data_IF_317626559622
#
_entry.id   IF_317626559622
#
_cell.length_a   1.000
_cell.length_b   1.000
_cell.length_c   1.000
_cell.angle_alpha   90.00
_cell.angle_beta   90.00
_cell.angle_gamma   90.00
#
_symmetry.space_group_name_H-M   'P 1'
#
loop_
_entity.id
_entity.type
_entity.pdbx_description
1 polymer ?
#
# COMPACT_ATOMS: atom_id res chain seq x y z
N UNK A 1 14.81 1.98 17.85
CA UNK A 1 15.27 3.20 17.36
C UNK A 1 14.50 3.74 16.61
N UNK A 2 14.02 5.13 17.16
CA UNK A 2 13.33 6.80 16.46
C UNK A 2 14.28 6.52 15.14
N UNK A 3 13.61 7.68 14.41
CA UNK A 3 14.34 8.18 13.39
C UNK A 3 14.93 7.12 12.48
N UNK A 4 13.92 6.27 11.78
CA UNK A 4 14.01 5.41 11.04
C UNK A 4 13.89 5.77 9.89
N UNK A 5 13.26 7.19 9.28
CA UNK A 5 12.85 7.63 8.27
C UNK A 5 13.45 9.05 8.52
N UNK A 6 14.39 9.50 9.24
CA UNK A 6 14.86 11.05 9.54
C UNK A 6 15.18 11.50 8.43
N UNK A 7 14.73 12.78 7.60
CA UNK A 7 14.88 13.53 6.78
C UNK A 7 14.21 13.32 5.29
N UNK A 8 14.10 12.04 5.47
CA UNK A 8 13.45 11.14 4.33
C UNK A 8 11.99 12.12 3.94
N UNK A 9 11.62 11.74 2.69
CA UNK A 9 10.35 12.26 2.04
C UNK A 9 9.59 11.42 1.48
N UNK A 10 8.38 10.84 2.04
CA UNK A 10 7.32 9.36 1.90
C UNK A 10 5.83 9.60 1.35
N UNK A 11 5.99 9.29 0.09
CA UNK A 11 4.87 9.64 -0.17
C UNK A 11 3.48 8.39 -0.47
N UNK A 12 2.73 8.40 0.38
CA UNK A 12 2.08 7.22 0.25
C UNK A 12 0.37 7.45 -0.36
N UNK A 13 0.05 6.43 -1.36
CA UNK A 13 -0.94 6.64 -2.04
C UNK A 13 -2.13 5.80 -1.18
N UNK A 14 -3.04 6.39 -1.38
CA UNK A 14 -4.69 5.58 0.20
C UNK A 14 -4.01 5.92 1.29
N UNK A 15 -3.14 7.05 2.20
CA UNK A 15 -2.60 7.39 2.97
C UNK A 15 -3.95 7.78 4.33
N UNK A 16 -5.11 8.08 4.12
CA UNK A 16 -5.57 8.82 4.85
C UNK A 16 -6.49 7.71 5.21
N UNK A 17 -6.52 6.61 5.12
CA UNK A 17 -7.52 5.63 5.94
C UNK A 17 -6.74 3.88 6.66
N UNK A 18 -7.18 3.38 7.08
CA UNK A 18 -6.63 2.10 7.77
C UNK A 18 -5.18 2.16 7.84
N UNK A 19 -4.57 0.64 7.18
CA UNK A 19 -3.11 0.30 7.15
C UNK A 19 -2.28 1.88 6.14
N UNK A 20 -2.97 2.27 5.18
CA UNK A 20 -2.41 3.70 4.72
C UNK A 20 -2.10 4.65 5.99
N UNK A 21 -3.48 5.21 6.52
CA UNK A 21 -3.42 6.39 8.13
C UNK A 21 -2.45 5.59 8.76
N UNK A 22 -2.39 4.49 9.21
CA UNK A 22 -1.71 3.86 10.12
C UNK A 22 -0.09 4.01 9.73
N UNK A 23 0.34 3.98 8.66
CA UNK A 23 1.50 3.97 7.62
C UNK A 23 2.18 5.56 7.97
N UNK A 24 0.86 6.56 7.38
CA UNK A 24 1.18 7.84 7.34
C UNK A 24 2.17 8.27 8.89
N UNK A 25 1.10 7.72 9.70
CA UNK A 25 0.93 8.42 11.34
C UNK A 25 2.72 7.90 11.38
N UNK A 26 3.25 6.33 11.76
CA UNK A 26 4.51 5.95 11.83
C UNK A 26 5.55 6.92 11.29
N UNK A 27 5.12 6.88 9.77
CA UNK A 27 6.56 7.26 8.89
C UNK A 27 7.14 8.63 9.44
N UNK A 28 6.18 9.60 9.91
CA UNK A 28 5.87 10.79 10.31
C UNK A 28 6.52 11.00 11.79
N UNK A 29 6.17 10.30 12.67
CA UNK A 29 7.13 9.73 13.67
C UNK A 29 8.23 9.13 14.01
N UNK A 30 8.80 8.57 12.19
CA UNK A 30 9.89 8.06 12.56
C UNK A 30 10.74 8.84 11.56
N UNK A 31 10.68 10.05 11.39
CA UNK A 31 11.17 11.64 11.03
C UNK A 31 10.82 11.58 9.66
N UNK A 32 9.78 11.22 8.88
CA UNK A 32 9.77 11.49 7.54
C UNK A 32 8.43 12.61 7.23
N UNK A 33 9.24 13.34 5.90
CA UNK A 33 7.98 14.63 5.76
C UNK A 33 6.92 13.49 4.52
N UNK A 34 5.81 13.59 5.33
CA UNK A 34 4.73 12.54 4.55
C UNK A 34 3.64 13.52 3.94
N UNK A 35 3.63 13.05 2.44
CA UNK A 35 3.14 12.97 1.46
C UNK A 35 1.69 12.39 1.27
N UNK A 36 0.36 12.25 1.79
CA UNK A 36 -0.51 11.59 2.12
C UNK A 36 -1.72 12.26 0.56
N UNK A 37 -1.33 10.96 -0.46
CA UNK A 37 -2.05 10.84 -1.97
C UNK A 37 -3.32 10.34 -1.97
N UNK A 38 -4.53 10.73 -1.88
CA UNK A 38 -5.62 10.49 -1.48
C UNK A 38 -6.69 11.18 -2.02
N UNK A 39 -7.85 10.67 -2.66
CA UNK A 39 -9.17 10.95 -2.91
C UNK A 39 -9.61 11.90 -2.14
N UNK A 40 -9.86 11.10 -0.88
CA UNK A 40 -10.89 11.65 0.09
C UNK A 40 -10.24 12.50 1.30
N UNK A 41 -10.47 13.60 0.67
CA UNK A 41 -9.67 14.99 1.53
C UNK A 41 -10.16 15.31 2.94
N UNK A 42 -11.28 14.65 3.48
CA UNK A 42 -11.39 14.98 4.97
C UNK A 42 -10.77 13.56 5.63
N UNK A 43 -11.13 12.42 5.40
CA UNK A 43 -10.16 11.46 6.08
C UNK A 43 -8.67 12.19 6.18
N UNK A 44 -7.78 12.59 4.84
CA UNK A 44 -6.46 12.43 4.84
C UNK A 44 -6.16 14.10 5.19
N UNK A 45 -7.32 15.15 5.61
CA UNK A 45 -6.92 16.58 6.07
C UNK A 45 -6.62 16.20 8.17
N UNK A 46 -7.51 14.80 8.28
CA UNK A 46 -7.64 14.33 9.52
C UNK A 46 -6.35 13.79 10.24
N UNK A 47 -5.93 13.08 9.53
CA UNK A 47 -4.30 12.77 9.42
C UNK A 47 -3.36 13.66 9.35
N UNK A 48 -3.28 14.63 8.29
CA UNK A 48 -2.26 15.65 8.19
C UNK A 48 -2.70 16.74 9.94
N UNK A 49 -3.93 16.64 10.03
CA UNK A 49 -3.75 17.51 11.27
C UNK A 49 -3.26 16.57 12.65
N UNK A 50 -3.36 15.88 12.66
CA UNK A 50 -2.92 14.50 13.54
C UNK A 50 -1.08 14.68 13.69
N UNK A 51 -0.73 14.36 12.51
CA UNK A 51 0.50 14.15 12.59
C UNK A 51 1.20 15.40 12.55
N UNK A 52 0.77 17.06 12.57
CA UNK A 52 1.20 17.98 12.50
C UNK A 52 1.36 18.33 14.12
N UNK A 53 0.34 18.15 14.48
CA UNK A 53 -0.28 18.37 16.06
C UNK A 53 0.58 17.88 17.00
N UNK A 54 1.24 15.97 16.59
CA UNK A 54 2.22 15.20 17.03
C UNK A 54 3.71 15.70 17.07
N UNK A 55 4.14 17.08 16.02
CA UNK A 55 5.36 18.03 15.63
C UNK A 55 6.06 16.91 14.43
N UNK A 56 5.42 16.31 13.74
CA UNK A 56 5.62 15.80 12.53
C UNK A 56 5.20 16.74 11.48
N UNK A 57 5.62 16.36 10.03
CA UNK A 57 5.18 16.94 8.52
C UNK A 57 4.75 16.44 7.91
N UNK A 58 3.35 16.94 7.52
CA UNK A 58 2.32 16.06 6.80
C UNK A 58 2.06 17.01 5.63
N UNK A 59 1.31 16.82 4.53
CA UNK A 59 0.28 17.19 3.58
C UNK A 59 -0.49 16.63 2.93
N UNK A 60 -1.54 17.17 2.57
CA UNK A 60 -2.49 16.43 1.80
C UNK A 60 -2.38 16.53 0.34
N UNK A 61 -2.74 15.61 -0.46
CA UNK A 61 -2.57 15.99 -2.35
C UNK A 61 -3.57 15.09 -2.65
N UNK A 62 -4.81 15.85 -3.51
CA UNK A 62 -5.71 14.85 -3.58
C UNK A 62 -5.56 14.66 -5.13
N UNK A 63 -5.66 13.09 -4.90
CA UNK A 63 -6.01 12.61 -6.48
C UNK A 63 -6.56 11.14 -6.43
N UNK A 64 -7.26 10.84 -7.86
CA UNK A 64 -7.49 9.46 -8.12
C UNK A 64 -6.26 9.00 -8.79
N UNK A 65 -5.12 7.67 -7.93
CA UNK A 65 -4.46 7.13 -8.78
C UNK A 65 -4.44 6.49 -9.99
N UNK A 66 -6.00 5.96 -10.50
CA UNK A 66 -6.26 5.47 -11.66
C UNK A 66 -6.43 6.31 -12.89
N UNK A 67 -6.19 7.70 -12.53
CA UNK A 67 -5.87 8.60 -13.57
C UNK A 67 -4.59 9.19 -13.96
N UNK A 68 -4.04 9.40 -15.12
CA UNK A 68 -2.73 9.81 -15.28
C UNK A 68 -2.38 10.71 -14.70
N UNK A 69 -3.00 12.02 -15.51
CA UNK A 69 -2.96 13.32 -15.06
C UNK A 69 -3.05 13.53 -13.37
N UNK A 70 -3.74 12.81 -12.76
CA UNK A 70 -4.14 13.56 -11.10
C UNK A 70 -2.75 12.84 -10.71
N UNK A 71 -2.12 11.61 -11.22
CA UNK A 71 -0.88 11.25 -10.58
C UNK A 71 0.37 12.45 -10.92
N UNK A 72 0.52 12.84 -12.03
CA UNK A 72 1.45 13.50 -12.85
C UNK A 72 1.16 14.56 -11.94
N UNK A 73 0.21 15.75 -11.42
CA UNK A 73 -0.27 16.65 -10.64
C UNK A 73 -0.03 16.53 -9.42
N UNK A 74 -0.38 15.57 -8.59
CA UNK A 74 0.33 14.96 -7.46
C UNK A 74 1.55 15.19 -7.31
N UNK A 75 2.60 14.11 -8.33
CA UNK A 75 4.10 14.36 -8.04
C UNK A 75 4.48 15.10 -7.81
N UNK A 76 4.14 16.12 -8.94
CA UNK A 76 4.87 17.53 -9.22
C UNK A 76 4.44 18.74 -8.00
N UNK A 77 3.46 18.21 -7.54
CA UNK A 77 3.22 18.86 -5.95
C UNK A 77 4.14 18.56 -5.30
N UNK A 78 4.52 17.31 -4.76
CA UNK A 78 5.14 16.90 -3.77
C UNK A 78 6.32 17.37 -4.25
N UNK A 79 6.79 16.90 -5.25
CA UNK A 79 8.42 17.77 -5.15
C UNK A 79 8.59 19.19 -5.75
N UNK A 80 7.53 19.78 -5.27
CA UNK A 80 7.53 21.50 -5.08
C UNK A 80 7.74 21.55 -4.48
N UNK A 81 6.99 20.78 -2.93
CA UNK A 81 6.75 21.18 -1.27
C UNK A 81 8.03 20.76 -1.11
N UNK A 82 8.52 19.59 -1.00
CA UNK A 82 9.50 18.82 -0.54
C UNK A 82 11.30 18.36 -1.04
N UNK A 83 10.91 18.91 -2.62
CA UNK A 83 12.04 18.90 -3.42
C UNK A 83 12.79 17.28 -4.17
N UNK A 84 12.24 16.33 -2.78
CA UNK A 84 12.89 14.96 -3.67
C UNK A 84 11.63 13.99 -3.00
N UNK A 85 11.37 12.39 -3.06
CA UNK A 85 10.98 11.64 -2.94
C UNK A 85 11.81 10.14 -2.81
N UNK A 86 11.71 9.80 -1.37
CA UNK A 86 12.65 9.08 -0.71
C UNK A 86 12.08 7.55 -0.96
N UNK A 87 10.93 7.61 -0.32
CA UNK A 87 9.85 6.68 0.05
C UNK A 87 8.66 6.93 -0.69
N UNK A 88 7.85 5.59 -1.22
CA UNK A 88 6.86 5.42 -2.67
C UNK A 88 6.28 4.19 -1.70
N UNK A 89 5.06 4.15 -0.69
CA UNK A 89 4.20 3.21 -0.89
C UNK A 89 2.90 3.54 -1.57
N UNK A 90 2.87 2.96 -3.02
CA UNK A 90 1.60 2.25 -3.40
C UNK A 90 1.21 1.65 -2.50
N UNK A 91 -0.13 2.01 -1.96
CA UNK A 91 -1.05 1.30 -1.29
C UNK A 91 -2.74 1.90 -1.68
N UNK A 92 -3.13 2.64 -2.16
CA UNK A 92 -4.34 2.73 -2.51
C UNK A 92 -4.61 1.01 -3.41
N UNK A 93 -5.87 1.40 -3.02
CA UNK A 93 -6.62 -0.09 -3.52
C UNK A 93 -8.03 -0.36 -3.00
N UNK A 94 -8.50 -1.67 -3.80
CA UNK A 94 -10.02 -1.75 -3.39
C UNK A 94 -10.16 -3.35 -3.41
N UNK A 95 -11.54 -3.74 -2.84
CA UNK A 95 -11.50 -4.52 -3.09
C UNK A 95 -13.18 -5.11 -3.86
N UNK A 96 -13.21 -5.81 -5.19
CA UNK A 96 -14.13 -6.69 -5.49
C UNK A 96 -14.84 -8.19 -5.01
N UNK A 97 -15.69 -8.37 -4.12
CA UNK A 97 -16.31 -9.79 -3.70
C UNK A 97 -17.50 -10.24 -4.03
N UNK A 98 -17.61 -10.98 -5.27
CA UNK A 98 -18.70 -11.61 -6.13
C UNK A 98 -18.27 -12.71 -7.06
N UNK A 99 -19.13 -13.13 -6.98
CA UNK A 99 -19.24 -14.90 -8.22
C UNK A 99 -18.32 -14.54 -9.29
N UNK A 100 -17.86 -14.83 -9.80
CA UNK A 100 -16.88 -15.08 -10.80
C UNK A 100 -18.02 -14.67 -11.96
N UNK A 101 -18.83 -15.21 -12.58
CA UNK A 101 -19.60 -15.19 -13.55
C UNK A 101 -20.84 -14.26 -13.25
N UNK A 102 -20.46 -13.19 -12.03
CA UNK A 102 -21.51 -12.42 -12.21
C UNK A 102 -20.72 -11.09 -12.55
N UNK A 103 -19.19 -11.22 -12.00
CA UNK A 103 -18.14 -9.99 -12.39
C UNK A 103 -18.60 -9.38 -13.39
N UNK A 104 -18.81 -8.31 -14.17
CA UNK A 104 -18.86 -7.22 -15.42
C UNK A 104 -17.28 -6.81 -15.54
N UNK A 105 -17.35 -6.79 -16.45
CA UNK A 105 -15.94 -6.08 -17.75
C UNK A 105 -15.87 -4.77 -16.89
N UNK A 106 -16.64 -4.08 -16.25
CA UNK A 106 -16.66 -2.57 -15.97
C UNK A 106 -15.96 -2.36 -14.47
N UNK A 107 -16.60 -3.74 -13.42
CA UNK A 107 -15.91 -4.12 -12.12
C UNK A 107 -14.54 -4.69 -12.59
N UNK A 108 -14.05 -5.28 -13.55
CA UNK A 108 -12.32 -5.97 -13.55
C UNK A 108 -11.44 -4.74 -13.93
N UNK A 109 -12.30 -3.96 -15.09
CA UNK A 109 -11.60 -2.76 -15.44
C UNK A 109 -11.16 -1.55 -14.27
N UNK A 110 -11.97 -1.27 -13.74
CA UNK A 110 -12.20 -0.52 -12.58
C UNK A 110 -11.37 -0.87 -11.84
N UNK A 111 -11.18 -2.34 -11.08
CA UNK A 111 -10.89 -2.78 -10.11
C UNK A 111 -8.73 -3.00 -10.26
N UNK A 112 -8.70 -3.26 -11.76
CA UNK A 112 -7.48 -3.37 -12.19
C UNK A 112 -6.80 -1.74 -12.50
N UNK A 113 -7.21 -0.91 -12.98
CA UNK A 113 -7.46 0.44 -13.04
C UNK A 113 -6.54 1.12 -11.57
N UNK A 114 -7.05 0.64 -10.27
CA UNK A 114 -7.01 0.62 -8.75
C UNK A 114 -6.05 -0.10 -8.71
N UNK A 115 -5.78 -0.94 -8.41
CA UNK A 115 -4.94 -1.72 -7.92
C UNK A 115 -3.50 -1.95 -8.31
N UNK A 116 -3.46 -1.95 -10.27
CA UNK A 116 -2.95 -2.38 -10.73
C UNK A 116 -1.93 -1.46 -11.80
N UNK A 117 -2.60 -0.34 -12.55
CA UNK A 117 -2.22 0.25 -13.19
C UNK A 117 -1.88 1.78 -12.90
N UNK A 118 -2.61 1.82 -11.63
CA UNK A 118 -2.18 2.84 -10.23
C UNK A 118 -0.85 3.28 -9.70
N UNK A 119 -0.28 1.53 -9.32
CA UNK A 119 1.22 1.36 -9.21
C UNK A 119 2.24 1.31 -10.39
N UNK A 120 1.85 1.29 -11.13
CA UNK A 120 2.64 1.71 -13.02
C UNK A 120 2.77 3.30 -12.92
N UNK A 121 1.62 3.63 -12.57
CA UNK A 121 1.42 5.51 -12.71
C UNK A 121 2.21 6.04 -11.86
N UNK A 122 1.95 5.76 -10.75
CA UNK A 122 2.56 6.64 -9.79
C UNK A 122 4.24 5.79 -9.33
N UNK A 123 4.42 4.92 -9.82
CA UNK A 123 6.07 4.62 -10.28
C UNK A 123 7.09 5.03 -11.81
N UNK A 124 5.67 5.08 -12.01
CA UNK A 124 6.64 5.64 -13.58
C UNK A 124 6.72 7.30 -13.22
N UNK A 125 5.75 7.82 -12.71
CA UNK A 125 6.03 9.57 -12.42
C UNK A 125 7.15 9.79 -10.95
N UNK A 126 6.82 8.87 -10.23
CA UNK A 126 8.08 9.10 -8.93
C UNK A 126 9.23 8.24 -9.34
N UNK A 127 9.63 7.52 -10.03
CA UNK A 127 10.85 6.70 -10.21
C UNK A 127 12.06 7.44 -10.75
N UNK A 128 11.71 8.38 -11.80
CA UNK A 128 12.79 9.63 -12.54
C UNK A 128 13.50 10.14 -11.06
N UNK A 129 12.55 10.79 -10.42
CA UNK A 129 13.39 11.80 -9.38
C UNK A 129 14.10 10.98 -8.25
N UNK A 130 13.18 9.68 -7.67
CA UNK A 130 13.81 8.85 -6.63
C UNK A 130 15.51 8.81 -7.75
N UNK A 131 15.54 8.40 -8.52
CA UNK A 131 16.73 7.78 -9.87
C UNK A 131 17.87 9.17 -9.33
N UNK A 132 17.68 10.21 -10.52
CA UNK A 132 18.23 11.88 -9.71
C UNK A 132 18.53 11.84 -8.55
N UNK A 133 18.06 11.77 -7.44
CA UNK A 133 17.73 11.56 -5.96
C UNK A 133 19.01 10.72 -5.57
N UNK A 134 19.75 10.20 -6.16
CA UNK A 134 20.27 8.76 -5.56
C UNK A 134 19.95 7.35 -5.57
N UNK A 135 18.82 7.23 -5.59
CA UNK A 135 18.09 6.20 -5.41
C UNK A 135 16.47 5.93 -4.59
N UNK A 136 15.72 4.89 -3.88
CA UNK A 136 14.67 5.29 -2.84
C UNK A 136 13.77 3.16 -2.79
N UNK A 137 13.00 3.80 -2.04
CA UNK A 137 12.19 2.15 -1.64
C UNK A 137 10.70 2.15 -2.02
N UNK A 138 10.32 1.56 -2.98
CA UNK A 138 9.14 0.89 -3.26
C UNK A 138 8.61 0.46 -2.47
N UNK A 139 7.29 0.20 -1.95
CA UNK A 139 6.59 -0.40 -1.48
C UNK A 139 5.34 -1.02 -1.57
N UNK A 140 5.07 -1.91 -2.48
CA UNK A 140 3.91 -2.56 -3.03
C UNK A 140 2.32 -2.82 -1.88
N UNK A 141 1.78 -2.47 -1.79
CA UNK A 141 0.53 -2.97 -0.70
C UNK A 141 -0.15 -4.46 -1.86
N UNK A 142 0.58 -5.93 -1.54
CA UNK A 142 -0.12 -6.85 -2.30
C UNK A 142 -1.23 -7.15 -1.02
N UNK A 143 -1.70 -8.89 -0.94
CA UNK A 143 -2.14 -9.69 -0.26
C UNK A 143 -1.69 -11.16 0.16
N UNK A 144 -2.10 -12.02 0.94
CA UNK A 144 -2.19 -13.59 0.67
C UNK A 144 -2.59 -13.65 -0.26
N UNK A 145 -3.72 -13.37 -0.73
CA UNK A 145 -4.62 -13.67 -2.22
C UNK A 145 -3.89 -13.78 -3.17
N UNK A 146 -2.52 -13.54 -3.26
CA UNK A 146 -1.48 -13.61 -4.41
C UNK A 146 -1.22 -14.99 -4.42
N UNK A 147 -1.08 -15.97 -3.14
CA UNK A 147 -0.70 -16.87 -2.90
C UNK A 147 -1.71 -17.66 -2.51
N UNK A 148 -3.02 -17.69 -2.13
CA UNK A 148 -3.80 -18.18 -1.60
C UNK A 148 -5.16 -17.65 -1.44
N UNK A 149 -6.07 -18.40 -2.65
CA UNK A 149 -6.77 -17.49 -2.87
C UNK A 149 -8.03 -17.95 -2.43
N UNK A 150 -8.86 -17.13 -2.20
CA UNK A 150 -10.16 -16.69 -1.31
C UNK A 150 -11.83 -16.95 -2.45
N UNK A 151 -12.40 -17.77 -2.04
CA UNK A 151 -13.94 -18.01 -3.02
C UNK A 151 -14.57 -16.54 -2.82
N UNK A 152 -15.35 -15.85 -4.39
CA UNK A 152 -15.45 -14.34 -4.14
C UNK A 152 -14.66 -13.95 -4.68
N UNK A 153 -13.03 -13.84 -4.61
CA UNK A 153 -12.36 -12.90 -5.25
C UNK A 153 -11.48 -12.88 -6.15
N UNK A 154 -11.63 -13.90 -7.20
CA UNK A 154 -10.63 -14.34 -8.37
C UNK A 154 -10.70 -12.85 -8.94
N UNK A 155 -11.04 -11.86 -9.22
CA UNK A 155 -10.49 -10.52 -9.64
C UNK A 155 -9.75 -9.74 -8.68
N UNK A 156 -10.03 -9.77 -7.52
CA UNK A 156 -9.33 -9.18 -6.68
C UNK A 156 -7.89 -10.14 -6.68
N UNK A 157 -7.97 -11.50 -6.18
CA UNK A 157 -6.60 -12.33 -6.49
C UNK A 157 -5.84 -12.09 -7.15
N UNK A 158 -6.20 -11.88 -8.84
CA UNK A 158 -5.71 -11.66 -10.27
C UNK A 158 -4.68 -10.06 -9.89
N UNK A 159 -5.53 -9.12 -9.46
CA UNK A 159 -4.74 -8.19 -9.35
C UNK A 159 -3.22 -7.86 -8.01
N UNK A 160 -3.57 -9.05 -7.41
CA UNK A 160 -3.18 -9.22 -6.30
C UNK A 160 -1.56 -10.18 -6.69
N UNK A 161 -2.07 -11.02 -7.49
CA UNK A 161 -0.69 -11.73 -8.11
C UNK A 161 -0.17 -10.44 -9.41
N UNK A 162 -0.68 -9.71 -9.85
CA UNK A 162 -0.11 -8.50 -10.47
C UNK A 162 0.70 -8.11 -9.77
N UNK A 163 0.82 -7.65 -8.66
CA UNK A 163 1.10 -6.91 -7.60
C UNK A 163 2.35 -7.48 -6.79
N UNK A 164 2.27 -8.60 -6.93
CA UNK A 164 3.38 -9.85 -6.48
C UNK A 164 4.85 -9.24 -7.47
N UNK A 165 3.83 -9.33 -8.84
CA UNK A 165 5.34 -9.33 -10.25
C UNK A 165 5.84 -8.41 -10.24
N UNK A 166 4.73 -7.22 -10.05
CA UNK A 166 5.26 -5.96 -10.36
C UNK A 166 6.26 -5.64 -9.70
N UNK A 167 6.19 -6.16 -8.10
CA UNK A 167 7.31 -5.52 -7.33
C UNK A 167 8.59 -5.83 -7.44
N UNK A 168 8.53 -7.15 -7.92
CA UNK A 168 9.93 -8.06 -8.58
C UNK A 168 10.67 -7.37 -9.96
N UNK A 169 9.70 -7.26 -10.71
CA UNK A 169 9.91 -6.68 -12.07
C UNK A 169 10.55 -5.37 -12.30
N UNK A 170 10.10 -4.02 -11.35
CA UNK A 170 11.03 -3.41 -10.52
C UNK A 170 12.33 -3.09 -10.10
N UNK A 171 12.54 -4.38 -9.01
CA UNK A 171 13.57 -4.45 -8.12
C UNK A 171 14.60 -5.13 -9.10
N UNK A 172 14.37 -6.01 -9.90
CA UNK A 172 15.70 -6.83 -10.67
C UNK A 172 15.66 -5.50 -12.07
N UNK A 173 14.97 -4.85 -12.48
CA UNK A 173 14.88 -4.07 -13.45
C UNK A 173 15.91 -2.42 -13.23
N UNK A 174 15.61 -1.80 -12.02
CA UNK A 174 16.35 -0.97 -11.37
C UNK A 174 17.40 -1.02 -10.28
N UNK A 175 17.83 -2.12 -9.97
CA UNK A 175 18.88 -2.81 -8.55
C UNK A 175 20.08 -1.63 -8.77
N UNK A 176 20.54 -1.72 -10.38
CA UNK A 176 21.79 -1.06 -10.39
C UNK A 176 21.67 0.82 -10.84
N UNK A 177 20.36 0.98 -9.71
CA UNK A 177 20.16 2.27 -9.69
C UNK A 177 19.71 2.61 -8.56
N UNK A 178 19.86 1.73 -7.08
CA UNK A 178 20.02 2.78 -6.28
C UNK A 178 18.25 2.02 -5.85
N UNK A 179 17.55 1.71 -6.56
CA UNK A 179 16.12 1.29 -6.61
C UNK A 179 15.72 0.10 -5.95
N UNK A 180 14.95 -0.07 -4.18
CA UNK A 180 14.38 -1.15 -3.79
C UNK A 180 13.11 -1.14 -3.99
N UNK A 181 12.29 -2.57 -4.82
CA UNK A 181 11.03 -2.46 -4.10
C UNK A 181 10.82 -3.91 -4.53
N UNK A 182 9.58 -3.86 -3.24
CA UNK A 182 8.97 -5.00 -2.10
C UNK A 182 7.68 -4.86 -2.15
N UNK A 183 7.44 -6.07 -1.90
CA UNK A 183 5.78 -6.12 -1.71
C UNK A 183 5.43 -6.65 -0.22
N UNK A 184 4.38 -5.81 0.67
CA UNK A 184 3.73 -6.52 1.68
C UNK A 184 2.54 -6.90 1.49
N UNK A 185 2.65 -7.60 2.20
CA UNK A 185 1.21 -8.97 2.07
C UNK A 185 0.78 -9.29 3.57
N UNK A 186 -0.47 -8.42 3.26
CA UNK A 186 -0.99 -9.15 4.30
C UNK A 186 -2.38 -10.12 4.52
N UNK A 187 -2.33 -10.15 5.51
CA UNK A 187 -3.53 -11.21 5.56
C UNK A 187 -5.09 -10.40 6.30
N UNK A 188 -6.34 -11.17 6.75
CA UNK A 188 -7.24 -9.75 6.91
C UNK A 188 -6.51 -8.85 8.74
N UNK A 189 -7.12 -8.01 8.17
CA UNK A 189 -6.41 -6.21 8.74
C UNK A 189 -7.78 -6.12 9.02
N UNK A 190 -7.97 -5.29 10.54
CA UNK A 190 -9.03 -4.57 10.94
C UNK A 190 -8.88 -3.17 10.44
N UNK A 191 -9.70 -3.17 9.41
CA UNK A 191 -9.67 -1.69 8.63
C UNK A 191 -11.17 -1.68 8.23
N UNK A 192 -11.63 -0.75 8.05
CA UNK A 192 -12.71 -0.22 7.29
C UNK A 192 -12.88 -1.12 5.91
N UNK A 193 -11.73 -1.11 5.21
CA UNK A 193 -11.46 -2.25 3.73
C UNK A 193 -11.79 -4.04 4.33
N UNK A 194 -10.94 -4.03 5.60
CA UNK A 194 -10.87 -5.35 6.01
C UNK A 194 -12.31 -5.60 6.38
N UNK A 195 -13.19 -4.79 7.43
CA UNK A 195 -14.47 -5.25 7.79
C UNK A 195 -15.31 -5.27 6.73
N UNK A 196 -15.38 -4.29 5.43
CA UNK A 196 -16.29 -4.86 4.94
C UNK A 196 -16.21 -5.76 3.53
N UNK A 197 -14.97 -6.29 3.49
CA UNK A 197 -14.19 -7.67 2.95
C UNK A 197 -14.92 -8.82 3.80
N UNK A 198 -14.77 -8.59 4.80
CA UNK A 198 -15.47 -9.48 6.34
C UNK A 198 -16.60 -10.27 6.11
N UNK A 199 -17.36 -8.42 6.05
CA UNK A 199 -19.18 -8.66 5.84
C UNK A 199 -19.53 -9.18 4.48
N UNK A 200 -18.87 -8.77 3.48
CA UNK A 200 -19.08 -9.40 2.01
C UNK A 200 -18.82 -10.82 1.89
N UNK A 201 -17.97 -11.18 2.11
CA UNK A 201 -17.41 -12.89 2.18
C UNK A 201 -19.04 -13.51 2.69
N UNK A 202 -19.09 -12.97 4.03
CA UNK A 202 -19.85 -13.50 4.60
C UNK A 202 -21.36 -13.81 4.56
N UNK A 203 -21.63 -12.49 3.53
CA UNK A 203 -23.17 -12.79 3.24
C UNK A 203 -23.25 -13.67 1.66
N UNK A 204 -22.37 -14.43 1.15
CA UNK A 204 -21.76 -15.07 -0.18
C UNK A 204 -21.45 -16.85 0.74
N UNK A 205 -21.92 -16.80 2.08
CA UNK A 205 -21.96 -17.76 2.78
C UNK A 205 -20.01 -18.33 2.90
N UNK A 206 -18.90 -17.29 2.35
CA UNK A 206 -17.55 -17.63 2.72
C UNK A 206 -17.23 -17.61 4.86
N UNK A 207 -16.92 -19.02 4.80
CA UNK A 207 -16.83 -18.72 6.37
C UNK A 207 -15.42 -17.82 6.34
N UNK A 208 -15.42 -16.75 7.06
CA UNK A 208 -14.66 -15.84 7.48
C UNK A 208 -15.24 -15.34 9.25
N UNK A 209 -15.47 -16.00 9.52
CA UNK A 209 -16.31 -15.89 11.05
C UNK A 209 -14.87 -15.39 11.67
N UNK A 210 -14.79 -14.93 13.28
CA UNK A 210 -13.64 -14.58 14.11
C UNK A 210 -12.62 -16.45 14.69
N UNK A 211 -13.39 -16.82 14.66
CA UNK A 211 -13.40 -18.82 14.48
C UNK A 211 -12.72 -19.03 13.65
N UNK A 212 -13.32 -18.78 12.40
CA UNK A 212 -12.60 -19.10 11.09
C UNK A 212 -11.06 -18.29 11.33
N UNK A 213 -11.32 -17.46 11.02
CA UNK A 213 -9.88 -16.66 11.16
C UNK A 213 -8.72 -16.62 11.98
N UNK A 214 -9.37 -17.10 13.34
CA UNK A 214 -8.61 -17.52 14.47
C UNK A 214 -7.60 -18.99 14.46
N UNK A 215 -8.43 -19.85 13.35
CA UNK A 215 -7.86 -21.29 12.72
C UNK A 215 -7.01 -20.69 11.62
N UNK A 216 -7.11 -19.50 10.75
CA UNK A 216 -6.07 -19.54 9.90
C UNK A 216 -4.85 -18.28 10.10
N UNK A 217 -5.27 -17.49 10.85
CA UNK A 217 -4.01 -16.51 11.08
C UNK A 217 -3.90 -15.64 12.70
N UNK A 218 -4.50 -17.26 13.60
CA UNK A 218 -4.42 -16.49 14.90
C UNK A 218 -5.65 -15.51 15.81
N UNK A 219 -5.46 -14.50 15.09
CA UNK A 219 -6.09 -13.26 15.54
C UNK A 219 -6.10 -12.60 14.37
N UNK A 220 -7.05 -11.34 14.08
CA UNK A 220 -7.37 -10.16 13.00
C UNK A 220 -6.55 -9.69 13.26
N UNK A 221 -5.25 -9.26 12.26
CA UNK A 221 -4.49 -7.95 11.67
C UNK A 221 -4.58 -6.74 12.61
N UNK A 222 -4.00 -5.73 13.57
CA UNK A 222 -3.80 -4.55 13.42
C UNK A 222 -3.11 -3.76 12.38
N UNK A 223 -3.98 -2.54 11.77
CA UNK A 223 -3.18 -1.62 10.52
C UNK A 223 -1.78 -1.28 11.32
N UNK A 224 -1.59 -0.92 12.52
CA UNK A 224 -0.21 -0.60 13.17
C UNK A 224 0.74 -1.81 12.60
N UNK A 225 0.42 -3.17 12.67
CA UNK A 225 1.15 -4.13 12.00
C UNK A 225 2.16 -4.21 11.17
N UNK A 226 0.90 -4.00 9.90
CA UNK A 226 1.18 -4.22 8.97
C UNK A 226 2.33 -2.91 8.41
N UNK A 227 1.77 -1.28 9.36
CA UNK A 227 2.39 -0.18 9.50
C UNK A 227 3.91 -0.60 9.21
N UNK A 228 4.08 -1.25 10.85
CA UNK A 228 5.54 -2.29 10.93
C UNK A 228 6.50 -2.35 9.73
N UNK A 229 6.00 -3.41 9.16
CA UNK A 229 6.57 -4.14 8.17
C UNK A 229 7.21 -2.86 6.96
N UNK A 230 5.36 -2.43 6.59
CA UNK A 230 6.54 -1.54 5.40
C UNK A 230 7.58 -0.31 5.80
N UNK A 231 7.47 -0.19 7.53
CA UNK A 231 8.55 1.01 7.77
C UNK A 231 9.58 -0.09 7.74
N UNK A 232 9.87 -1.21 8.19
CA UNK A 232 10.76 -1.49 7.84
C UNK A 232 11.96 -1.86 6.43
N UNK A 233 10.75 -2.35 5.26
CA UNK A 233 11.01 -2.09 3.94
C UNK A 233 11.40 -0.83 3.31
N UNK A 234 10.92 0.20 3.91
CA UNK A 234 11.09 1.34 3.32
C UNK A 234 12.12 1.91 4.22
N UNK A 235 12.95 1.63 5.40
CA UNK A 235 13.96 1.74 5.85
C UNK A 235 15.04 1.72 5.64
N UNK A 236 16.23 1.84 5.74
CA UNK A 236 17.78 1.42 5.34
C UNK A 236 17.69 0.02 6.10
N UNK A 237 16.99 -0.50 6.95
CA UNK A 237 17.24 -1.52 7.38
C UNK A 237 17.15 -2.88 6.66
N UNK A 238 16.42 -2.70 5.27
CA UNK A 238 16.08 -3.29 4.18
C UNK A 238 16.84 -3.12 2.88
N UNK A 239 18.40 -2.62 3.06
CA UNK A 239 19.02 -2.43 2.41
C UNK A 239 19.65 -3.25 0.93
N UNK A 240 19.52 -4.60 1.85
CA UNK A 240 19.57 -5.53 0.97
C UNK A 240 18.36 -6.53 0.80
N UNK A 241 17.27 -6.18 0.83
CA UNK A 241 16.10 -6.99 1.20
C UNK A 241 15.67 -5.80 -0.57
N UNK A 242 14.98 -6.77 -1.67
CA UNK A 242 15.00 -6.24 -2.74
C UNK A 242 13.77 -7.18 -3.67
N UNK A 243 12.87 -6.95 -4.46
CA UNK A 243 11.99 -8.14 -4.55
C UNK A 243 11.33 -9.05 -3.76
N UNK A 244 11.22 -8.52 -2.46
CA UNK A 244 10.48 -9.84 -1.86
C UNK A 244 9.57 -9.42 -1.50
N UNK A 245 8.52 -10.59 -1.30
CA UNK A 245 7.27 -10.56 -0.93
C UNK A 245 7.12 -10.72 0.52
N UNK A 246 7.04 -9.87 1.63
CA UNK A 246 6.83 -9.84 2.93
C UNK A 246 5.30 -10.23 3.29
N UNK A 247 5.51 -11.39 4.15
CA UNK A 247 4.33 -11.50 4.20
C UNK A 247 3.77 -11.34 5.82
N UNK A 248 2.75 -10.70 6.33
CA UNK A 248 2.23 -9.97 7.61
C UNK A 248 0.74 -10.61 7.96
N UNK A 249 0.50 -11.94 8.19
CA UNK A 249 -0.59 -12.93 7.67
C UNK A 249 -0.30 -13.99 9.46
N UNK A 250 0.64 -13.91 10.30
CA UNK A 250 0.50 -14.80 11.40
C UNK A 250 0.22 -16.44 11.36
N UNK A 251 1.28 -16.55 9.86
CA UNK A 251 1.10 -17.71 9.30
C UNK A 251 0.67 -18.70 8.30
N UNK A 252 -0.98 -17.65 8.30
CA UNK A 252 -1.98 -17.79 7.14
C UNK A 252 -1.11 -18.96 6.06
N UNK A 253 -0.31 -18.12 4.33
CA UNK A 253 0.29 -18.86 4.20
C UNK A 253 1.35 -20.15 4.22
N UNK A 254 1.78 -20.07 5.52
CA UNK A 254 2.91 -20.91 5.51
C UNK A 254 1.87 -22.57 5.84
N UNK A 255 0.91 -22.51 6.32
CA UNK A 255 0.37 -23.76 6.90
C UNK A 255 -0.16 -24.88 5.79
#
# INVERSE_FOLDING_TARGET
MAGRLEGKVALISGGATGMGGATSRLFAQEGARVAIVDRNAEAAEAIVGEIVAAGGTAIHVPADVSFASDVADAVERVIAQFGRIDVLFNHAGSIVIKPFLETTEEEWDRLTAINVKSMFLMTKAVLPHMIAGGGGSIVCTSSISAVAATPMEVLYDTTKGACHMFARAIAVEFRDRNIRCNAVCPGFVRTPHGNREVSELMRYGVDVSDAALAAQQGRICEPEEVARAVLFLASDEASFVNGTHLFVDNGFTAA
#
